data_IF_346807609910
#
_entry.id   IF_346807609910
#
_cell.length_a   1.000
_cell.length_b   1.000
_cell.length_c   1.000
_cell.angle_alpha   90.00
_cell.angle_beta   90.00
_cell.angle_gamma   90.00
#
_symmetry.space_group_name_H-M   'P 1'
#
loop_
_entity.id
_entity.type
_entity.pdbx_description
1 polymer ?
#
# COMPACT_ATOMS: atom_id res chain seq x y z
N UNK A 1 7.64 2.62 -14.01
CA UNK A 1 7.53 4.29 -13.29
C UNK A 1 6.73 5.52 -13.51
N UNK A 2 6.09 5.34 -14.60
CA UNK A 2 4.86 6.09 -15.21
C UNK A 2 3.43 6.23 -13.54
N UNK A 3 4.02 5.40 -12.48
CA UNK A 3 2.47 5.37 -11.21
C UNK A 3 3.27 6.43 -10.63
N UNK A 4 4.60 6.94 -10.43
CA UNK A 4 5.30 7.71 -9.75
C UNK A 4 5.39 9.26 -10.21
N UNK A 5 4.27 9.01 -11.60
CA UNK A 5 4.88 10.31 -12.66
C UNK A 5 3.40 11.22 -12.44
N UNK A 6 2.32 10.37 -11.89
CA UNK A 6 0.89 11.03 -11.54
C UNK A 6 0.84 12.26 -10.68
N UNK A 7 0.47 13.29 -10.77
CA UNK A 7 0.32 14.35 -10.30
C UNK A 7 0.00 14.45 -9.09
N UNK A 8 0.56 15.14 -7.80
CA UNK A 8 0.19 14.67 -6.50
C UNK A 8 -1.57 15.05 -5.91
N UNK A 9 -1.73 15.68 -6.61
CA UNK A 9 -3.49 16.68 -6.84
C UNK A 9 -4.32 15.72 -7.53
N UNK A 10 -3.86 14.58 -8.56
CA UNK A 10 -4.63 13.72 -8.97
C UNK A 10 -5.49 12.49 -7.75
N UNK A 11 -6.46 12.80 -7.64
CA UNK A 11 -7.06 12.40 -6.35
C UNK A 11 -7.67 10.91 -6.90
N UNK A 12 -8.17 9.61 -5.92
CA UNK A 12 -8.42 8.41 -5.87
C UNK A 12 -9.66 8.83 -6.52
N UNK A 13 -10.19 9.61 -6.64
CA UNK A 13 -11.76 9.98 -6.69
C UNK A 13 -11.77 10.06 -8.35
N UNK A 14 -10.87 10.72 -8.81
CA UNK A 14 -10.74 11.10 -10.22
C UNK A 14 -10.25 9.68 -10.98
N UNK A 15 -8.78 9.29 -10.28
CA UNK A 15 -8.53 7.82 -10.76
C UNK A 15 -10.10 6.90 -10.83
N UNK A 16 -10.96 6.60 -9.79
CA UNK A 16 -12.08 5.89 -9.87
C UNK A 16 -13.45 6.61 -11.02
N UNK A 17 -13.50 8.16 -11.15
CA UNK A 17 -14.18 8.86 -12.23
C UNK A 17 -13.79 8.36 -13.64
N UNK A 18 -12.61 8.28 -13.85
CA UNK A 18 -11.95 7.78 -15.11
C UNK A 18 -11.96 6.44 -15.30
N UNK A 19 -12.05 5.89 -14.64
CA UNK A 19 -11.96 4.38 -14.71
C UNK A 19 -13.40 3.83 -14.96
N UNK A 20 -14.69 4.71 -14.25
CA UNK A 20 -15.97 4.40 -14.73
C UNK A 20 -16.68 5.07 -15.94
N UNK A 21 -15.95 6.00 -16.27
CA UNK A 21 -16.68 6.78 -17.81
C UNK A 21 -15.57 5.82 -18.93
N UNK A 22 -14.78 5.28 -18.65
CA UNK A 22 -14.25 4.50 -19.52
C UNK A 22 -14.77 3.04 -19.53
N UNK A 23 -15.54 2.69 -18.41
CA UNK A 23 -15.96 1.36 -18.53
C UNK A 23 -17.36 1.40 -18.90
N UNK A 24 -18.19 2.61 -18.50
CA UNK A 24 -19.47 3.22 -19.22
C UNK A 24 -19.23 2.87 -21.25
N UNK A 25 -18.31 3.71 -21.36
CA UNK A 25 -18.09 3.73 -22.92
C UNK A 25 -17.78 2.65 -23.45
N UNK A 26 -17.65 1.68 -23.11
CA UNK A 26 -16.74 0.51 -23.09
C UNK A 26 -18.34 -0.61 -22.85
N UNK A 27 -19.21 -0.41 -22.14
CA UNK A 27 -20.04 -1.01 -21.87
C UNK A 27 -20.13 -2.23 -21.22
N UNK A 28 -18.57 -2.18 -20.23
CA UNK A 28 -18.32 -3.29 -19.33
C UNK A 28 -18.86 -2.94 -17.78
N UNK A 29 -19.12 -3.93 -17.68
CA UNK A 29 -19.76 -3.89 -15.93
C UNK A 29 -18.63 -4.56 -14.76
N UNK A 30 -17.81 -5.24 -15.64
CA UNK A 30 -16.71 -5.67 -14.79
C UNK A 30 -15.20 -5.53 -15.28
N UNK A 31 -14.03 -5.23 -14.56
CA UNK A 31 -13.03 -5.15 -15.14
C UNK A 31 -11.66 -6.33 -14.71
N UNK A 32 -11.39 -6.65 -15.60
CA UNK A 32 -10.28 -7.77 -14.72
C UNK A 32 -8.78 -6.81 -15.28
N UNK A 33 -8.01 -6.80 -14.22
CA UNK A 33 -6.76 -6.56 -14.60
C UNK A 33 -6.06 -7.68 -13.85
N UNK A 34 -4.67 -7.28 -13.93
CA UNK A 34 -3.49 -7.84 -13.20
C UNK A 34 -2.75 -6.81 -12.68
N UNK A 35 -1.91 -6.69 -11.88
CA UNK A 35 -0.79 -5.69 -11.36
C UNK A 35 0.65 -6.30 -11.14
N UNK A 36 1.61 -5.45 -11.52
CA UNK A 36 2.99 -6.17 -11.04
C UNK A 36 3.36 -4.75 -9.95
N UNK A 37 2.81 -4.12 -9.41
CA UNK A 37 2.89 -3.23 -8.78
C UNK A 37 4.13 -3.26 -7.80
N UNK A 38 4.67 -2.58 -7.67
CA UNK A 38 5.99 -2.24 -6.67
C UNK A 38 5.70 -0.64 -5.57
N UNK A 39 4.91 -1.27 -4.69
CA UNK A 39 4.92 0.48 -3.40
C UNK A 39 6.54 -0.21 -2.81
N UNK A 40 6.83 0.88 -2.97
CA UNK A 40 8.43 1.76 -2.46
C UNK A 40 8.44 2.62 -1.94
N UNK A 41 9.03 3.08 -0.85
CA UNK A 41 9.57 4.11 -0.03
C UNK A 41 9.64 5.08 -0.99
N UNK A 42 10.16 5.53 -2.41
CA UNK A 42 10.42 6.39 -3.40
C UNK A 42 9.11 7.62 -3.85
N UNK A 43 8.21 8.25 -2.85
CA UNK A 43 7.56 8.78 -2.88
C UNK A 43 6.51 8.18 -3.22
N UNK A 44 6.02 7.34 -2.87
CA UNK A 44 4.39 6.51 -3.34
C UNK A 44 3.53 7.27 -2.54
N UNK A 45 2.44 7.97 -3.44
CA UNK A 45 1.34 8.48 -2.86
C UNK A 45 0.38 7.44 -2.78
N UNK A 46 -0.55 7.37 -1.91
CA UNK A 46 -1.29 6.27 -1.27
C UNK A 46 -2.98 7.40 -1.55
N UNK A 47 -3.52 7.26 -2.17
CA UNK A 47 -4.81 8.13 -3.07
C UNK A 47 -6.01 7.65 -2.47
N UNK A 48 -5.94 6.35 -1.77
CA UNK A 48 -7.42 5.43 -1.47
C UNK A 48 -7.38 5.02 -0.09
N UNK A 49 -5.99 4.33 0.34
CA UNK A 49 -5.85 3.72 1.33
C UNK A 49 -5.54 4.67 2.31
N UNK A 50 -6.50 4.66 3.48
CA UNK A 50 -5.87 5.70 4.47
C UNK A 50 -5.50 4.59 6.05
N UNK A 51 -5.41 3.45 5.94
CA UNK A 51 -4.85 2.30 7.12
C UNK A 51 -4.76 1.38 6.87
N UNK A 52 -3.55 0.88 7.73
CA UNK A 52 -3.66 -0.68 6.48
C UNK A 52 -3.60 -1.73 8.06
N UNK A 53 -4.04 -2.66 7.99
CA UNK A 53 -4.29 -3.56 8.35
C UNK A 53 -3.00 -4.50 7.94
N UNK A 54 -1.90 -5.18 8.31
CA UNK A 54 -0.86 -6.46 8.05
C UNK A 54 -0.22 -6.96 9.31
N UNK A 55 0.01 -8.60 8.66
CA UNK A 55 1.04 -9.23 9.46
C UNK A 55 2.77 -8.16 9.96
N UNK A 56 3.15 -8.60 10.57
CA UNK A 56 5.00 -8.10 10.57
C UNK A 56 5.22 -9.49 9.67
N UNK A 57 6.08 -8.90 8.97
CA UNK A 57 6.90 -9.27 7.95
C UNK A 57 8.39 -9.62 7.53
N UNK A 58 8.74 -10.60 7.05
CA UNK A 58 10.17 -10.43 7.24
C UNK A 58 11.17 -9.59 6.86
N UNK A 59 12.08 -9.19 7.61
CA UNK A 59 13.25 -8.19 7.24
C UNK A 59 13.49 -8.90 5.53
N UNK A 60 13.94 -7.36 4.52
CA UNK A 60 14.00 -7.66 3.47
C UNK A 60 13.02 -8.58 2.23
N UNK A 61 11.69 -8.64 2.80
CA UNK A 61 10.57 -8.88 1.59
C UNK A 61 10.18 -7.57 1.21
N UNK A 62 9.69 -7.88 -0.27
CA UNK A 62 8.87 -6.95 -0.55
C UNK A 62 7.87 -6.41 -0.03
N UNK A 63 7.14 -7.07 0.86
CA UNK A 63 6.02 -6.69 1.40
C UNK A 63 6.28 -5.62 2.55
N UNK A 64 7.40 -6.05 3.13
CA UNK A 64 8.37 -4.45 3.94
C UNK A 64 8.51 -3.42 3.34
N UNK A 65 8.72 -3.48 2.07
CA UNK A 65 8.83 -2.32 1.33
C UNK A 65 7.45 -1.76 1.38
N UNK A 66 6.08 -1.93 0.89
CA UNK A 66 5.19 -1.51 1.04
C UNK A 66 4.29 -1.28 2.66
N UNK A 67 4.88 -1.75 3.48
CA UNK A 67 4.84 -0.84 5.07
C UNK A 67 5.73 0.11 5.27
N UNK A 68 6.79 -0.38 4.52
CA UNK A 68 7.71 0.96 4.69
C UNK A 68 7.42 2.18 3.71
N UNK A 69 6.86 2.43 2.53
CA UNK A 69 5.88 3.13 2.07
C UNK A 69 4.83 3.93 2.80
N UNK A 70 4.15 3.11 3.36
CA UNK A 70 2.88 3.28 4.07
C UNK A 70 3.33 4.22 5.49
N UNK A 71 4.46 3.73 6.27
CA UNK A 71 4.83 4.28 7.78
C UNK A 71 5.89 5.26 7.38
N UNK A 72 6.36 5.65 5.88
CA UNK A 72 7.84 6.32 6.39
C UNK A 72 8.93 5.31 7.12
N UNK A 73 9.89 6.07 7.67
CA UNK A 73 10.83 6.13 8.77
C UNK A 73 10.77 4.84 9.81
N UNK A 74 9.69 5.71 10.09
CA UNK A 74 8.87 4.80 11.73
C UNK A 74 9.05 2.81 11.42
N UNK A 75 8.96 2.99 10.00
CA UNK A 75 9.12 0.86 9.70
C UNK A 75 10.08 0.16 11.22
N UNK A 76 11.58 0.73 10.77
CA UNK A 76 12.29 0.36 11.54
C UNK A 76 11.84 -0.04 13.33
N UNK A 77 11.42 1.33 13.86
CA UNK A 77 10.72 1.63 15.04
C UNK A 77 9.91 0.76 15.40
N UNK A 78 9.37 0.64 14.31
CA UNK A 78 7.75 -0.52 14.83
C UNK A 78 8.39 -1.98 15.15
N UNK A 79 9.09 -2.41 13.92
CA UNK A 79 9.81 -3.64 13.81
C UNK A 79 11.05 -3.99 15.02
N UNK A 80 11.37 -2.90 15.19
CA UNK A 80 12.08 -2.97 16.29
C UNK A 80 11.62 -3.57 17.88
N UNK A 81 10.05 -2.80 17.92
CA UNK A 81 9.90 -2.81 19.36
C UNK A 81 8.78 -4.21 19.17
N UNK A 82 8.66 -4.89 17.74
CA UNK A 82 8.01 -6.13 18.04
C UNK A 82 8.93 -7.43 17.88
N UNK A 83 10.08 -7.30 17.91
CA UNK A 83 11.12 -8.08 18.12
C UNK A 83 11.63 -8.06 19.10
N UNK A 84 12.16 -6.98 20.26
CA UNK A 84 11.75 -6.75 21.17
C UNK A 84 10.77 -7.64 22.06
N UNK A 85 9.34 -7.69 21.55
CA UNK A 85 8.99 -8.30 22.64
C UNK A 85 7.86 -9.59 22.01
N UNK A 86 8.99 -10.34 21.30
CA UNK A 86 8.15 -11.45 21.82
C UNK A 86 7.13 -11.84 20.04
N UNK A 87 7.18 -11.08 20.09
CA UNK A 87 6.03 -10.61 18.45
C UNK A 87 5.81 -11.95 17.67
N UNK A 88 4.96 -12.61 17.24
CA UNK A 88 5.01 -13.79 16.37
C UNK A 88 5.11 -12.86 14.88
N UNK A 89 5.77 -13.63 13.98
CA UNK A 89 5.79 -12.75 12.65
C UNK A 89 5.34 -13.60 11.45
N UNK A 90 5.23 -13.83 10.29
CA UNK A 90 4.93 -14.27 9.14
C UNK A 90 3.07 -14.47 8.99
N UNK A 91 2.92 -15.27 8.11
CA UNK A 91 1.64 -15.49 8.06
C UNK A 91 0.42 -15.92 9.18
N UNK A 92 0.76 -16.69 9.96
CA UNK A 92 -0.08 -16.79 11.29
C UNK A 92 0.81 -16.02 12.35
N UNK A 93 1.67 -15.14 12.53
CA UNK A 93 1.71 -14.45 13.37
C UNK A 93 0.52 -12.96 13.81
N UNK A 94 1.78 -12.32 14.74
CA UNK A 94 0.46 -11.09 15.22
C UNK A 94 0.34 -10.22 14.06
N UNK A 95 -0.58 -9.53 14.13
CA UNK A 95 -0.53 -8.25 13.26
C UNK A 95 -0.51 -6.93 13.55
N UNK A 96 -0.73 -5.61 12.82
CA UNK A 96 -0.21 -4.35 13.04
C UNK A 96 -1.35 -3.99 12.27
N UNK A 97 -1.81 -2.51 13.47
CA UNK A 97 -2.51 -1.77 12.69
C UNK A 97 -1.89 -0.06 12.34
N UNK A 98 -1.81 0.10 11.43
CA UNK A 98 -0.72 1.05 10.60
C UNK A 98 -1.71 2.55 10.18
N UNK A 99 -1.67 3.16 11.15
CA UNK A 99 -2.95 4.78 10.94
C UNK A 99 -1.41 5.69 10.35
N UNK A 100 -2.33 6.60 9.19
CA UNK A 100 -1.68 7.70 8.91
C UNK A 100 -2.71 9.12 9.70
N UNK A 101 -2.59 10.01 10.12
CA UNK A 101 -2.76 11.05 10.15
C UNK A 101 -3.56 11.63 8.95
#
# INVERSE_FOLDING_TARGET
WELYDIPADYTGREALGDLLGWMEAHGVERLKAATQIMITPLGYEFRIVRNIVTNFHQPQSTLLLLVSAFVGDDWRRIYDYALAHDFRFLSYGDSSVLLRD
#
